data_IF_039233538172
#
_entry.id   IF_039233538172
#
_cell.length_a   1.000
_cell.length_b   1.000
_cell.length_c   1.000
_cell.angle_alpha   90.00
_cell.angle_beta   90.00
_cell.angle_gamma   90.00
#
_symmetry.space_group_name_H-M   'P 1'
#
loop_
_entity.id
_entity.type
_entity.pdbx_description
1 polymer ?
#
# COMPACT_ATOMS: atom_id res chain seq x y z
N UNK A 1 -2.81 7.93 -10.89
CA UNK A 1 -3.84 8.47 -11.11
C UNK A 1 -4.97 9.62 -10.41
N UNK A 2 -5.23 10.82 -11.33
CA UNK A 2 -6.36 11.60 -10.68
C UNK A 2 -7.45 10.79 -10.40
N UNK A 3 -7.99 10.71 -8.68
CA UNK A 3 -9.71 10.68 -8.86
C UNK A 3 -10.44 11.08 -9.80
N UNK A 4 -10.01 12.53 -10.27
CA UNK A 4 -11.32 12.61 -11.12
C UNK A 4 -11.18 12.14 -12.77
N UNK A 5 -9.96 11.73 -13.01
CA UNK A 5 -9.37 11.19 -14.12
C UNK A 5 -10.08 9.63 -13.96
N UNK A 6 -10.03 8.93 -12.93
CA UNK A 6 -10.76 7.63 -12.58
C UNK A 6 -12.18 7.67 -12.78
N UNK A 7 -13.13 9.20 -12.05
CA UNK A 7 -14.38 9.37 -12.72
C UNK A 7 -14.72 9.83 -14.00
N UNK A 8 -14.30 10.25 -14.37
CA UNK A 8 -14.21 10.25 -16.10
C UNK A 8 -14.34 9.29 -16.77
N UNK A 9 -13.34 8.25 -16.84
CA UNK A 9 -13.28 6.99 -17.33
C UNK A 9 -14.45 6.01 -17.03
N UNK A 10 -14.61 5.70 -15.57
CA UNK A 10 -16.03 5.22 -15.17
C UNK A 10 -17.30 5.58 -15.82
N UNK A 11 -17.48 6.75 -16.73
CA UNK A 11 -18.76 7.23 -16.30
C UNK A 11 -18.19 6.92 -18.25
N UNK A 12 -17.70 7.38 -18.95
CA UNK A 12 -17.34 7.07 -20.28
C UNK A 12 -17.83 5.53 -20.49
N UNK A 13 -17.47 4.78 -19.84
CA UNK A 13 -17.64 3.26 -20.06
C UNK A 13 -18.93 2.83 -19.73
N UNK A 14 -19.84 3.63 -18.57
CA UNK A 14 -21.09 3.65 -18.33
C UNK A 14 -22.05 3.59 -19.66
N UNK A 15 -21.49 4.99 -20.06
CA UNK A 15 -22.05 5.68 -21.26
C UNK A 15 -22.08 4.73 -22.44
N UNK A 16 -20.76 3.95 -23.03
CA UNK A 16 -20.62 2.77 -24.05
C UNK A 16 -21.68 1.83 -23.94
N UNK A 17 -21.40 1.44 -22.75
CA UNK A 17 -22.45 -0.15 -22.57
C UNK A 17 -23.86 0.23 -23.06
N UNK A 18 -24.43 1.70 -22.15
CA UNK A 18 -25.33 1.65 -22.43
C UNK A 18 -26.02 2.17 -24.17
N UNK A 19 -25.27 2.56 -24.93
CA UNK A 19 -25.47 3.27 -25.86
C UNK A 19 -25.19 1.87 -27.18
N UNK A 20 -24.64 1.00 -26.87
CA UNK A 20 -24.70 -0.13 -27.12
C UNK A 20 -25.73 -1.29 -27.03
N UNK A 21 -25.97 -0.69 -25.70
CA UNK A 21 -27.57 -1.99 -25.60
C UNK A 21 -28.90 -1.01 -25.94
N UNK A 22 -28.67 0.16 -26.41
CA UNK A 22 -29.43 1.22 -27.21
C UNK A 22 -29.04 0.84 -28.54
N UNK A 23 -28.18 0.89 -29.11
CA UNK A 23 -28.38 0.57 -30.51
C UNK A 23 -28.38 -1.04 -30.87
N UNK A 24 -28.23 -1.87 -29.96
CA UNK A 24 -28.59 -3.73 -30.12
C UNK A 24 -30.06 -3.61 -30.03
N UNK A 25 -30.75 -2.89 -29.38
CA UNK A 25 -31.62 -2.77 -29.09
C UNK A 25 -32.22 -3.54 -28.02
N UNK A 26 -31.17 -4.52 -26.98
CA UNK A 26 -31.25 -5.26 -26.16
C UNK A 26 -30.77 -5.31 -24.98
N UNK A 27 -31.27 -4.80 -23.73
CA UNK A 27 -30.88 -5.07 -22.52
C UNK A 27 -29.77 -5.87 -21.68
N UNK A 28 -30.03 -6.96 -22.33
CA UNK A 28 -29.12 -8.46 -22.32
C UNK A 28 -27.44 -8.14 -22.05
N UNK A 29 -27.07 -7.61 -23.41
CA UNK A 29 -25.72 -6.87 -23.56
C UNK A 29 -25.39 -6.56 -22.19
N UNK A 30 -25.93 -6.27 -21.52
CA UNK A 30 -25.42 -5.70 -20.14
C UNK A 30 -25.33 -6.63 -18.60
N UNK A 31 -25.90 -8.00 -19.19
CA UNK A 31 -25.75 -9.37 -18.40
C UNK A 31 -24.23 -9.35 -17.99
N UNK A 32 -23.31 -9.45 -18.78
CA UNK A 32 -22.11 -9.50 -18.81
C UNK A 32 -21.14 -8.37 -18.10
N UNK A 33 -21.30 -7.25 -18.07
CA UNK A 33 -20.81 -6.19 -17.57
C UNK A 33 -21.50 -6.25 -16.17
N UNK A 34 -22.78 -6.21 -16.39
CA UNK A 34 -23.39 -6.02 -14.51
C UNK A 34 -22.36 -7.26 -13.84
N UNK A 35 -22.65 -8.84 -14.12
CA UNK A 35 -22.07 -9.84 -13.69
C UNK A 35 -21.18 -9.83 -12.86
N UNK A 36 -20.00 -9.12 -14.12
CA UNK A 36 -18.47 -8.61 -13.41
C UNK A 36 -18.38 -7.86 -13.04
N UNK A 37 -19.23 -6.77 -12.53
CA UNK A 37 -19.05 -5.67 -11.58
C UNK A 37 -19.34 -6.41 -10.61
N UNK A 38 -20.31 -7.29 -10.23
CA UNK A 38 -20.88 -7.72 -8.88
C UNK A 38 -20.28 -8.63 -8.37
N UNK A 39 -19.09 -9.59 -8.79
CA UNK A 39 -18.30 -10.90 -9.07
C UNK A 39 -16.71 -10.10 -8.03
N UNK A 40 -16.26 -8.64 -9.03
CA UNK A 40 -15.36 -7.73 -8.53
C UNK A 40 -16.13 -7.56 -7.33
N UNK A 41 -16.75 -6.83 -7.22
CA UNK A 41 -17.29 -6.26 -5.59
C UNK A 41 -17.27 -6.93 -4.84
N UNK A 42 -18.12 -8.43 -4.63
CA UNK A 42 -17.81 -9.46 -4.11
C UNK A 42 -16.99 -10.09 -3.36
N UNK A 43 -15.89 -10.00 -4.32
CA UNK A 43 -14.25 -10.57 -4.25
C UNK A 43 -13.40 -9.32 -3.32
N UNK A 44 -14.01 -7.75 -3.56
CA UNK A 44 -13.54 -6.78 -2.91
C UNK A 44 -13.96 -6.80 -1.07
N UNK A 45 -15.10 -6.79 -1.15
CA UNK A 45 -15.79 -6.26 0.17
C UNK A 45 -15.50 -7.88 0.71
N UNK A 46 -14.94 -8.79 0.28
CA UNK A 46 -14.57 -10.15 1.22
C UNK A 46 -13.10 -10.54 0.94
N UNK A 47 -12.12 -9.19 0.66
CA UNK A 47 -11.06 -9.33 0.59
C UNK A 47 -10.13 -8.80 1.95
N UNK A 48 -10.18 -10.38 1.91
CA UNK A 48 -9.51 -10.15 3.70
C UNK A 48 -7.74 -10.20 3.56
N UNK A 49 -7.26 -9.04 4.25
CA UNK A 49 -5.80 -8.88 4.16
C UNK A 49 -4.78 -9.26 4.78
N UNK A 50 -4.80 -10.74 4.51
CA UNK A 50 -3.84 -11.70 5.19
C UNK A 50 -2.18 -10.94 5.80
N UNK A 51 -1.91 -11.11 7.39
CA UNK A 51 -0.82 -10.25 7.66
C UNK A 51 -0.10 -11.51 7.18
N UNK A 52 0.81 -11.00 5.71
CA UNK A 52 1.84 -11.64 4.74
C UNK A 52 3.16 -11.05 5.55
N UNK A 53 4.10 -12.13 6.39
CA UNK A 53 5.15 -12.57 7.23
C UNK A 53 6.24 -12.53 6.05
N UNK A 54 6.81 -11.31 5.44
CA UNK A 54 8.25 -12.01 4.78
C UNK A 54 9.22 -11.81 5.67
N UNK A 55 9.86 -12.64 5.18
CA UNK A 55 11.48 -13.21 5.69
C UNK A 55 11.99 -11.68 4.71
N UNK A 56 12.67 -10.92 5.47
CA UNK A 56 13.84 -9.68 5.62
C UNK A 56 15.01 -10.59 5.93
N UNK A 57 15.72 -9.55 5.11
CA UNK A 57 17.49 -9.94 5.23
C UNK A 57 17.29 -10.25 6.88
N UNK A 58 18.67 -10.91 7.73
CA UNK A 58 18.98 -11.27 9.02
C UNK A 58 19.54 -9.52 9.33
N UNK A 59 19.37 -9.31 10.72
CA UNK A 59 19.06 -8.01 11.50
C UNK A 59 20.48 -7.47 11.40
N UNK A 60 22.21 -8.57 10.94
CA UNK A 60 22.93 -7.93 11.30
C UNK A 60 23.70 -7.35 9.67
N UNK A 61 22.71 -7.33 8.78
CA UNK A 61 22.51 -6.45 7.44
C UNK A 61 22.23 -5.41 7.77
N UNK A 62 21.60 -4.68 8.56
CA UNK A 62 20.39 -3.85 8.33
C UNK A 62 21.78 -2.57 9.64
N UNK A 63 22.21 -1.66 8.37
CA UNK A 63 23.45 -0.81 9.25
C UNK A 63 22.89 0.90 8.91
N UNK A 64 21.16 1.16 8.58
CA UNK A 64 20.94 2.36 8.72
C UNK A 64 19.21 2.53 8.93
N UNK A 65 18.88 3.30 9.69
CA UNK A 65 17.93 3.71 10.70
C UNK A 65 17.27 4.99 10.23
N UNK A 66 16.13 5.34 9.13
CA UNK A 66 15.53 6.02 8.78
C UNK A 66 14.28 6.53 9.99
N UNK A 67 14.01 7.45 10.43
CA UNK A 67 13.25 7.83 11.66
C UNK A 67 12.36 9.16 11.57
N UNK A 68 10.67 8.75 10.47
CA UNK A 68 10.06 9.77 10.03
C UNK A 68 9.06 9.94 11.67
N UNK A 69 9.48 10.80 12.08
CA UNK A 69 8.46 11.41 13.43
C UNK A 69 6.90 11.99 12.78
N UNK A 70 7.06 12.05 11.58
CA UNK A 70 5.71 13.24 11.12
C UNK A 70 5.21 12.06 10.53
N UNK A 71 5.27 10.93 9.76
CA UNK A 71 4.43 9.98 9.33
C UNK A 71 3.80 8.67 10.63
N UNK A 72 4.82 8.60 11.69
CA UNK A 72 5.16 7.61 12.49
C UNK A 72 5.77 6.28 11.67
N UNK A 73 6.75 6.75 11.17
CA UNK A 73 7.41 5.38 10.06
C UNK A 73 8.84 5.24 10.90
N UNK A 74 9.15 3.94 10.66
CA UNK A 74 10.84 3.93 10.43
C UNK A 74 11.30 2.68 9.58
N UNK A 75 12.11 3.09 8.96
CA UNK A 75 12.99 2.79 7.50
C UNK A 75 13.73 1.97 7.61
N UNK A 76 14.16 0.43 7.57
CA UNK A 76 15.40 -0.16 8.29
C UNK A 76 15.99 -0.52 7.27
N UNK A 77 16.91 0.16 6.56
CA UNK A 77 17.68 -0.27 5.09
C UNK A 77 19.02 -1.47 5.71
N UNK A 78 19.24 -1.61 4.42
CA UNK A 78 20.22 -3.04 4.82
C UNK A 78 21.65 -2.32 4.01
N UNK A 79 22.61 -2.54 3.30
CA UNK A 79 23.86 -1.61 2.37
C UNK A 79 23.68 -0.75 1.45
N UNK A 80 22.35 -0.56 0.59
CA UNK A 80 21.72 0.20 0.02
C UNK A 80 20.21 0.92 0.70
N UNK A 81 19.88 2.15 0.08
CA UNK A 81 19.11 2.61 0.61
C UNK A 81 17.59 2.51 -0.06
N UNK A 82 17.61 1.71 -1.31
CA UNK A 82 16.73 1.16 -1.90
C UNK A 82 16.14 -0.11 -0.85
N UNK A 83 17.11 -1.06 -0.46
CA UNK A 83 17.03 -2.14 0.37
C UNK A 83 16.41 -1.99 1.21
N UNK A 84 15.35 -2.53 2.15
CA UNK A 84 15.07 -2.37 3.49
C UNK A 84 13.45 -2.79 3.72
N UNK A 85 12.99 -2.20 4.87
CA UNK A 85 11.83 -2.46 5.16
C UNK A 85 10.77 -1.48 6.12
N UNK A 86 9.74 -0.95 5.71
CA UNK A 86 9.36 0.15 6.38
C UNK A 86 7.88 -0.24 7.20
N UNK A 87 8.22 0.43 8.65
CA UNK A 87 7.28 0.12 9.47
C UNK A 87 6.80 1.13 10.13
N UNK A 88 5.57 1.41 10.11
CA UNK A 88 4.63 2.49 10.44
C UNK A 88 3.49 2.11 11.24
N UNK A 89 3.88 3.12 12.40
CA UNK A 89 3.16 2.80 13.96
C UNK A 89 1.80 3.72 13.76
N UNK A 90 0.76 3.03 14.42
CA UNK A 90 -0.69 3.98 14.88
C UNK A 90 -0.22 4.91 15.72
N UNK A 91 0.80 5.31 17.24
CA UNK A 91 1.20 5.68 17.80
C UNK A 91 2.61 6.37 18.34
N UNK A 92 3.08 7.37 18.37
CA UNK A 92 4.21 7.44 19.12
C UNK A 92 4.91 6.38 20.17
N UNK A 93 4.17 5.64 20.66
CA UNK A 93 4.71 5.05 21.74
C UNK A 93 4.79 3.84 21.41
N UNK A 94 4.52 3.35 20.78
CA UNK A 94 4.41 1.86 19.98
C UNK A 94 6.07 2.63 18.89
N UNK A 95 6.05 2.96 18.63
CA UNK A 95 7.26 3.95 17.54
C UNK A 95 8.56 4.02 18.13
N UNK A 96 8.35 4.21 19.89
CA UNK A 96 9.42 4.59 20.65
C UNK A 96 9.64 3.22 21.18
N UNK A 97 8.76 1.74 21.33
CA UNK A 97 9.12 0.90 22.41
C UNK A 97 9.87 -0.03 21.21
N UNK A 98 9.41 0.30 19.63
CA UNK A 98 9.83 -0.42 18.29
C UNK A 98 11.19 0.00 18.41
N UNK A 99 11.89 1.48 18.21
CA UNK A 99 13.40 1.79 18.35
C UNK A 99 14.05 1.51 19.17
N UNK A 100 13.54 1.40 20.45
CA UNK A 100 14.32 0.51 21.76
C UNK A 100 14.53 -0.81 21.27
N UNK A 101 13.40 -1.43 20.76
CA UNK A 101 13.82 -2.72 20.25
C UNK A 101 15.39 -2.68 19.11
N UNK A 102 14.92 -1.93 18.68
CA UNK A 102 15.73 -1.68 17.27
C UNK A 102 17.61 -1.58 17.73
N UNK A 103 17.44 -0.64 18.98
CA UNK A 103 18.50 -0.48 19.61
C UNK A 103 19.38 -1.56 20.03
N UNK A 104 18.59 -2.48 20.67
CA UNK A 104 19.45 -4.29 20.77
C UNK A 104 19.23 -5.12 20.39
N UNK A 105 18.74 -5.04 18.90
CA UNK A 105 18.85 -6.05 18.01
C UNK A 105 19.88 -5.81 16.71
N UNK A 106 20.00 -4.24 16.27
CA UNK A 106 20.76 -3.68 15.46
C UNK A 106 22.38 -3.65 15.52
N UNK A 107 23.17 -3.70 15.05
CA UNK A 107 24.70 -3.69 14.92
C UNK A 107 25.45 -1.95 15.69
N UNK A 108 25.83 -2.43 16.39
CA UNK A 108 26.01 -0.95 17.35
C UNK A 108 26.92 0.03 16.13
N UNK A 109 27.10 0.03 15.18
CA UNK A 109 27.79 0.80 13.65
C UNK A 109 26.53 1.19 13.10
N UNK A 110 25.40 0.93 13.42
CA UNK A 110 23.65 0.59 12.48
C UNK A 110 23.39 3.09 13.13
N UNK A 111 23.89 3.61 11.79
CA UNK A 111 23.07 5.10 11.81
C UNK A 111 21.17 5.42 11.69
N UNK A 112 21.24 5.87 12.67
CA UNK A 112 19.96 6.52 13.24
C UNK A 112 19.87 7.72 12.42
N UNK A 113 19.26 8.21 11.26
CA UNK A 113 18.96 9.44 10.97
C UNK A 113 17.34 9.72 11.05
N UNK A 114 16.89 11.35 11.43
CA UNK A 114 16.25 11.57 11.67
C UNK A 114 15.63 12.41 10.35
N UNK A 115 14.44 12.02 9.94
CA UNK A 115 14.34 12.38 8.15
C UNK A 115 12.98 12.54 7.90
N UNK A 116 12.16 13.71 7.50
CA UNK A 116 10.79 13.29 7.06
C UNK A 116 11.52 12.68 5.67
N UNK A 117 10.20 11.34 5.49
CA UNK A 117 10.54 10.87 4.39
C UNK A 117 9.92 11.44 2.84
N UNK A 118 10.81 11.22 2.06
CA UNK A 118 9.89 11.92 0.88
C UNK A 118 8.68 10.83 0.47
N UNK A 119 8.67 9.63 0.82
CA UNK A 119 8.11 8.94 0.43
C UNK A 119 6.33 9.32 0.28
N UNK A 120 5.50 9.64 -0.73
CA UNK A 120 4.31 9.91 -0.93
C UNK A 120 3.30 8.74 -0.51
#
# INVERSE_FOLDING_TARGET
VDRRILKGIAVAVIMIFVFIALLTGSLLFLIGPVAMAFIAAVKLLNWENPVHHRQTAPWHLHEFVTVDHKRLMVITHCDDVTTGFAARFPSKELMAKYLAFLHEVLPPSAEYIEKASNWK
#
